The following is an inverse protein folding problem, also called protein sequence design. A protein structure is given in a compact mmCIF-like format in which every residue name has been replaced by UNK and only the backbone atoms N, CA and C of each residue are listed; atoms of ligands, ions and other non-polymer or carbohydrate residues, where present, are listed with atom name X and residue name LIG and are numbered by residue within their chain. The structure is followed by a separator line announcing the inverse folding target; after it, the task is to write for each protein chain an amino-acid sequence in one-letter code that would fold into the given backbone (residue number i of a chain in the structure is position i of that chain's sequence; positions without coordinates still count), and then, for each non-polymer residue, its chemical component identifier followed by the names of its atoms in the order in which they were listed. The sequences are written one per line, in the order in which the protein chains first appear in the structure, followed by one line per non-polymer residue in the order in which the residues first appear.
data_IF_397654544176
#
_entry.id   IF_397654544176
#
_cell.length_a   1.000
_cell.length_b   1.000
_cell.length_c   1.000
_cell.angle_alpha   90.00
_cell.angle_beta   90.00
_cell.angle_gamma   90.00
#
_symmetry.space_group_name_H-M   'P 1'
#
loop_
_entity.id
_entity.type
_entity.pdbx_description
1 polymer ?
#
# COMPACT_ATOMS: atom_id res chain seq x y z
N UNK A 1 5.92 6.03 16.76
CA UNK A 1 6.34 4.95 15.53
C UNK A 1 7.03 5.58 14.20
N UNK A 2 8.24 5.97 13.84
CA UNK A 2 8.66 6.29 12.52
C UNK A 2 7.91 5.49 11.77
N UNK A 3 8.13 5.99 10.15
CA UNK A 3 7.85 4.94 8.78
C UNK A 3 8.49 4.01 8.95
N UNK A 4 10.06 3.92 9.04
CA UNK A 4 10.77 2.57 9.06
C UNK A 4 10.44 1.67 9.63
N UNK A 5 9.93 1.96 11.08
CA UNK A 5 9.93 1.27 12.20
C UNK A 5 8.66 0.42 11.80
N UNK A 6 7.30 0.90 10.91
CA UNK A 6 6.77 0.86 10.18
C UNK A 6 6.57 -0.30 9.17
N UNK A 7 7.44 0.24 8.10
CA UNK A 7 7.49 -0.82 7.18
C UNK A 7 8.75 -1.64 7.27
N UNK A 8 9.45 -1.35 8.23
CA UNK A 8 10.45 -3.16 9.17
C UNK A 8 8.96 -4.10 9.55
N UNK A 9 7.94 -3.89 10.54
CA UNK A 9 7.36 -4.78 11.01
C UNK A 9 6.12 -4.99 9.73
N UNK A 10 6.06 -4.68 9.02
CA UNK A 10 5.28 -4.56 7.69
C UNK A 10 5.69 -5.76 6.81
N UNK A 11 7.10 -5.89 7.05
CA UNK A 11 7.75 -6.83 6.56
C UNK A 11 7.81 -8.24 7.04
N UNK A 12 7.50 -7.82 8.37
CA UNK A 12 7.63 -8.64 8.93
C UNK A 12 6.26 -8.86 9.13
N UNK A 13 5.20 -9.52 8.43
CA UNK A 13 3.98 -9.76 8.08
C UNK A 13 3.25 -9.48 9.17
N UNK A 14 3.41 -7.86 10.03
CA UNK A 14 2.38 -7.44 11.28
C UNK A 14 1.69 -7.13 10.57
N UNK A 15 0.34 -6.77 10.62
CA UNK A 15 -0.95 -7.33 10.07
C UNK A 15 -1.56 -5.62 10.10
N UNK A 16 -1.45 -5.12 11.54
CA UNK A 16 -1.62 -3.81 11.89
C UNK A 16 -0.50 -2.79 10.98
N UNK A 17 0.81 -3.57 10.92
CA UNK A 17 1.73 -2.41 10.63
C UNK A 17 1.58 -2.08 9.03
N UNK A 18 1.05 -3.09 8.15
CA UNK A 18 0.22 -3.53 6.64
C UNK A 18 -0.47 -2.53 6.21
N UNK A 19 -1.86 -2.63 7.01
CA UNK A 19 -3.03 -1.50 7.00
C UNK A 19 -2.41 -0.32 7.28
N UNK A 20 -1.42 0.20 8.61
CA UNK A 20 -1.45 1.42 8.49
C UNK A 20 -0.69 1.51 7.19
N UNK A 21 0.42 1.11 6.81
CA UNK A 21 1.01 1.81 5.37
C UNK A 21 0.12 2.09 3.98
N UNK A 22 -1.45 1.01 4.06
CA UNK A 22 -1.90 0.62 3.35
C UNK A 22 -2.94 2.10 3.31
N UNK A 23 -3.16 2.53 4.55
CA UNK A 23 -3.92 3.64 5.06
C UNK A 23 -3.10 5.42 4.22
N UNK A 24 -2.02 4.84 4.68
CA UNK A 24 -0.95 5.97 4.33
C UNK A 24 -1.01 6.20 2.32
N UNK A 25 -1.51 5.17 1.81
CA UNK A 25 -1.36 5.95 0.64
C UNK A 25 -2.38 5.56 -0.48
N UNK A 26 -3.65 5.13 0.64
CA UNK A 26 -5.15 4.77 -0.19
C UNK A 26 -5.57 5.92 -0.58
N UNK A 27 -5.10 7.12 -0.35
CA UNK A 27 -5.39 8.55 -1.26
C UNK A 27 -5.18 8.99 -2.35
N UNK A 28 -3.52 8.02 -2.89
CA UNK A 28 -2.81 8.14 -3.86
C UNK A 28 -3.27 6.64 -4.40
N UNK A 29 -3.93 5.87 -4.24
CA UNK A 29 -4.17 4.67 -4.58
C UNK A 29 -5.43 5.01 -5.69
N UNK A 30 -6.47 5.51 -5.00
CA UNK A 30 -7.84 5.93 -5.26
C UNK A 30 -7.85 6.90 -6.41
N UNK A 31 -6.98 7.91 -5.97
CA UNK A 31 -6.57 8.63 -7.04
C UNK A 31 -5.58 8.16 -8.58
N UNK A 32 -5.14 7.55 -8.64
CA UNK A 32 -4.43 6.20 -9.40
C UNK A 32 -5.30 5.81 -10.24
N UNK A 33 -6.57 5.22 -9.58
CA UNK A 33 -7.83 4.19 -10.11
C UNK A 33 -8.86 4.72 -10.86
N UNK A 34 -8.49 6.44 -10.32
CA UNK A 34 -9.61 6.57 -11.19
C UNK A 34 -9.50 6.95 -12.73
N UNK A 35 -10.33 5.96 -13.46
CA UNK A 35 -9.70 6.45 -14.90
C UNK A 35 -11.13 6.82 -15.54
N UNK A 36 -10.95 8.25 -16.03
CA UNK A 36 -11.73 9.09 -16.72
C UNK A 36 -13.05 9.28 -15.74
N UNK A 37 -12.87 9.72 -14.91
CA UNK A 37 -13.93 9.95 -13.93
C UNK A 37 -14.47 8.65 -13.52
N UNK A 38 -14.07 7.63 -13.47
CA UNK A 38 -14.45 6.46 -12.83
C UNK A 38 -13.65 5.66 -12.34
N UNK A 39 -14.26 5.11 -11.07
CA UNK A 39 -13.34 4.20 -9.89
C UNK A 39 -12.92 3.01 -10.72
N UNK A 40 -11.66 2.76 -10.92
CA UNK A 40 -11.29 1.19 -11.55
C UNK A 40 -11.16 -0.03 -10.46
N UNK A 41 -12.21 -0.40 -10.08
CA UNK A 41 -11.65 -1.50 -8.58
C UNK A 41 -10.86 -2.44 -9.42
N UNK A 42 -10.65 -3.51 -10.24
CA UNK A 42 -9.87 -3.83 -10.72
C UNK A 42 -8.02 -3.50 -10.72
N UNK A 43 -8.29 -2.17 -11.29
CA UNK A 43 -6.58 -1.34 -11.33
C UNK A 43 -6.21 -1.02 -9.56
N UNK A 44 -7.27 -0.40 -8.96
CA UNK A 44 -7.07 -0.07 -7.37
C UNK A 44 -6.77 -1.85 -6.74
N UNK A 45 -7.06 -2.94 -7.07
CA UNK A 45 -6.47 -3.90 -6.58
C UNK A 45 -5.30 -4.47 -6.87
N UNK A 46 -4.62 -4.59 -7.93
CA UNK A 46 -3.57 -4.57 -8.64
C UNK A 46 -2.92 -3.23 -7.76
N UNK A 47 -3.00 -1.94 -7.98
CA UNK A 47 -1.96 -1.45 -7.17
C UNK A 47 -2.04 -1.44 -5.87
N UNK A 48 -2.78 -1.96 -5.06
CA UNK A 48 -2.64 -2.71 -3.79
C UNK A 48 -1.85 -3.89 -4.05
N UNK A 49 -1.59 -4.80 -3.96
CA UNK A 49 -0.74 -5.80 -4.78
C UNK A 49 0.69 -5.16 -5.11
N UNK A 50 0.44 -4.37 -5.64
CA UNK A 50 2.15 -3.77 -5.81
C UNK A 50 2.48 -3.17 -4.95
N UNK A 51 1.49 -2.66 -4.05
CA UNK A 51 2.64 -1.98 -2.45
C UNK A 51 2.77 -2.96 -1.99
N UNK A 52 1.98 -4.17 -1.61
CA UNK A 52 2.18 -4.88 -0.86
C UNK A 52 3.55 -5.87 -1.15
N UNK A 53 3.97 -5.95 -2.49
CA UNK A 53 5.31 -6.79 -2.95
C UNK A 53 6.27 -5.77 -2.82
N UNK A 54 5.84 -4.14 -2.72
CA UNK A 54 7.00 -3.03 -2.63
C UNK A 54 7.49 -3.21 -1.15
N UNK A 55 6.99 -3.39 -0.18
CA UNK A 55 6.77 -3.67 1.43
C UNK A 55 7.96 -5.07 1.43
N UNK A 56 7.51 -5.95 0.50
CA UNK A 56 8.01 -7.07 1.26
C UNK A 56 9.51 -7.07 0.35
N UNK A 57 9.90 -6.17 -0.49
CA UNK A 57 11.11 -6.25 -1.32
C UNK A 57 12.14 -4.94 -0.89
N UNK A 58 11.46 -4.42 -0.28
CA UNK A 58 11.87 -2.74 0.00
C UNK A 58 13.14 -3.27 1.14
N UNK A 59 14.52 -3.01 0.87
CA UNK A 59 15.65 -3.10 1.17
C UNK A 59 15.77 -2.34 2.39
N UNK A 60 15.45 -3.20 3.77
CA UNK A 60 15.81 -2.64 4.71
C UNK A 60 16.12 -3.57 5.92
#
# INVERSE_FOLDING_TARGET
MNFEQLLANAKNDDPESKAGIFDMYRPLLIKESLVKGSFDEDLYQELQEVLLKVIKTFPI
#
